data_IF_452420745992
#
_entry.id   IF_452420745992
#
_cell.length_a   1.000
_cell.length_b   1.000
_cell.length_c   1.000
_cell.angle_alpha   90.00
_cell.angle_beta   90.00
_cell.angle_gamma   90.00
#
_symmetry.space_group_name_H-M   'P 1'
#
loop_
_entity.id
_entity.type
_entity.pdbx_description
1 polymer ?
#
# COMPACT_ATOMS: atom_id res chain seq x y z
N UNK A 1 -17.64 51.93 -5.43
CA UNK A 1 -17.30 53.31 -5.78
C UNK A 1 -18.25 53.75 -4.45
N UNK A 2 -17.66 54.84 -4.39
CA UNK A 2 -18.31 55.74 -3.23
C UNK A 2 -19.82 56.30 -4.37
N UNK A 3 -20.66 57.09 -3.94
CA UNK A 3 -20.86 58.43 -3.41
C UNK A 3 -21.15 58.73 -2.17
N UNK A 4 -20.94 59.38 -0.72
CA UNK A 4 -20.53 60.98 -0.95
C UNK A 4 -21.79 61.96 -0.71
N UNK A 5 -22.10 62.55 0.62
CA UNK A 5 -22.96 63.96 0.40
C UNK A 5 -22.19 64.95 1.27
N UNK A 6 -21.37 65.70 0.83
CA UNK A 6 -20.74 66.87 1.56
C UNK A 6 -21.74 67.93 2.10
N UNK A 7 -21.45 68.82 2.44
CA UNK A 7 -21.37 70.47 2.24
C UNK A 7 -21.86 70.87 3.88
N UNK A 8 -20.92 71.49 5.05
CA UNK A 8 -20.05 73.24 4.12
C UNK A 8 -21.38 74.05 4.82
N UNK A 9 -20.89 74.95 5.91
CA UNK A 9 -20.58 76.58 5.46
C UNK A 9 -20.31 77.32 6.66
N UNK A 10 -19.50 78.23 6.37
CA UNK A 10 -18.83 79.07 7.44
C UNK A 10 -19.04 79.91 8.15
N UNK A 11 -18.74 80.52 9.28
CA UNK A 11 -18.16 81.69 9.84
C UNK A 11 -17.37 82.03 10.92
N UNK A 12 -16.61 83.27 10.34
CA UNK A 12 -15.18 84.35 10.99
C UNK A 12 -16.00 84.09 12.99
N UNK A 13 -13.98 84.10 13.36
CA UNK A 13 -13.80 85.59 14.17
C UNK A 13 -14.31 86.18 14.95
N UNK A 14 -14.02 86.46 16.48
CA UNK A 14 -13.96 87.24 17.55
C UNK A 14 -12.50 86.73 18.45
N UNK A 15 -11.55 87.37 18.71
CA UNK A 15 -10.75 87.28 19.58
C UNK A 15 -11.10 88.08 21.14
N UNK A 16 -11.01 87.35 22.52
CA UNK A 16 -10.70 87.90 23.31
C UNK A 16 -9.94 87.52 24.59
N UNK A 17 -8.53 88.23 24.34
CA UNK A 17 -7.47 87.85 25.69
C UNK A 17 -8.24 88.00 26.82
N UNK A 18 -7.86 87.23 27.93
CA UNK A 18 -7.64 87.26 29.13
C UNK A 18 -6.45 86.68 30.09
N UNK A 19 -5.47 87.10 29.88
CA UNK A 19 -4.11 87.05 31.13
C UNK A 19 -5.15 86.44 32.15
N UNK A 20 -4.62 85.58 33.19
CA UNK A 20 -4.72 85.12 34.04
C UNK A 20 -3.81 83.94 34.67
N UNK A 21 -2.36 83.88 34.99
CA UNK A 21 -1.63 83.67 35.45
C UNK A 21 -1.51 82.91 36.84
N UNK A 22 -1.45 81.79 37.42
CA UNK A 22 -1.42 80.95 38.37
C UNK A 22 -0.81 79.30 38.13
N UNK A 23 -0.06 79.63 39.62
CA UNK A 23 1.44 78.76 39.66
C UNK A 23 0.85 77.29 40.35
N UNK A 24 0.76 76.68 39.12
CA UNK A 24 0.58 75.15 39.83
C UNK A 24 1.83 74.49 39.78
N UNK A 25 2.06 73.99 40.60
CA UNK A 25 4.28 72.79 41.23
C UNK A 25 3.66 71.42 39.90
N UNK A 26 4.89 71.46 39.68
CA UNK A 26 4.92 70.14 38.71
C UNK A 26 5.05 68.71 39.68
N UNK A 27 3.68 68.30 39.85
CA UNK A 27 3.45 66.36 39.70
C UNK A 27 4.34 65.95 39.40
N UNK A 28 5.41 65.01 39.80
CA UNK A 28 6.43 64.41 39.12
C UNK A 28 5.69 63.03 38.80
N UNK A 29 5.19 62.73 37.45
CA UNK A 29 4.52 61.60 37.36
C UNK A 29 5.49 60.19 37.66
N UNK A 30 5.59 59.31 37.88
CA UNK A 30 6.59 58.24 37.98
C UNK A 30 6.81 57.89 36.89
N UNK A 31 7.61 57.61 35.75
CA UNK A 31 8.39 57.18 34.68
C UNK A 31 8.08 55.44 34.95
N UNK A 32 7.12 54.91 34.08
CA UNK A 32 6.37 53.73 33.84
C UNK A 32 7.92 52.99 33.41
N UNK A 33 8.64 52.43 34.60
CA UNK A 33 9.61 50.89 34.09
C UNK A 33 9.18 50.23 32.69
N UNK A 34 9.51 50.12 31.34
CA UNK A 34 8.92 49.71 30.18
C UNK A 34 9.18 48.14 30.91
N UNK A 35 8.91 46.75 30.68
CA UNK A 35 8.82 45.46 31.39
C UNK A 35 10.09 45.06 30.93
N UNK A 36 11.11 44.79 31.70
CA UNK A 36 12.49 44.63 31.02
C UNK A 36 12.45 43.34 30.39
N UNK A 37 12.49 42.84 28.74
CA UNK A 37 12.40 41.50 27.89
C UNK A 37 13.63 41.20 28.55
N UNK A 38 13.55 39.80 28.81
CA UNK A 38 14.03 39.01 29.49
C UNK A 38 14.73 37.71 28.45
N UNK A 39 13.79 38.07 27.62
CA UNK A 39 14.01 36.86 26.45
C UNK A 39 15.51 37.42 25.37
N UNK A 40 16.51 35.86 25.94
CA UNK A 40 17.34 35.54 24.99
C UNK A 40 17.26 36.20 23.34
N UNK A 41 18.37 36.45 22.77
CA UNK A 41 18.33 37.43 21.74
C UNK A 41 17.90 36.20 20.33
N UNK A 42 18.57 35.33 20.47
CA UNK A 42 17.51 34.04 19.75
C UNK A 42 16.12 33.61 19.62
N UNK A 43 15.61 34.26 20.42
CA UNK A 43 13.68 34.06 20.43
C UNK A 43 13.61 35.96 19.86
N UNK A 44 14.39 36.55 19.82
CA UNK A 44 14.60 38.22 19.05
C UNK A 44 14.67 38.12 17.45
N UNK A 45 15.08 37.34 17.02
CA UNK A 45 15.09 36.74 15.34
C UNK A 45 16.92 36.58 15.32
N UNK A 46 17.47 36.43 15.95
CA UNK A 46 19.10 36.65 15.76
C UNK A 46 19.25 34.99 16.21
N UNK A 47 18.68 33.95 15.82
CA UNK A 47 18.92 32.73 16.05
C UNK A 47 19.70 32.25 14.46
N UNK A 48 19.66 32.94 13.45
CA UNK A 48 20.70 32.42 12.28
C UNK A 48 22.16 33.00 12.58
N UNK A 49 23.08 32.07 12.95
CA UNK A 49 24.57 31.78 12.80
C UNK A 49 24.90 31.63 11.69
N UNK A 50 26.31 31.78 11.53
CA UNK A 50 26.68 31.96 10.15
C UNK A 50 28.01 30.57 10.53
N UNK A 51 27.59 29.77 9.39
CA UNK A 51 27.96 28.28 9.53
C UNK A 51 27.25 27.18 10.61
N UNK A 52 26.31 27.66 10.73
CA UNK A 52 25.84 26.64 11.88
C UNK A 52 24.07 26.48 11.17
N UNK A 53 23.45 25.02 10.85
CA UNK A 53 22.50 25.23 10.88
C UNK A 53 21.50 25.24 12.33
N UNK A 54 20.36 25.60 12.53
CA UNK A 54 19.86 26.82 13.80
C UNK A 54 18.21 25.62 13.68
N UNK A 55 17.95 25.76 15.05
CA UNK A 55 16.57 25.29 14.73
C UNK A 55 16.10 25.57 16.05
N UNK A 56 15.04 26.16 16.14
CA UNK A 56 14.11 26.85 17.56
C UNK A 56 12.97 26.54 17.33
N UNK A 57 12.29 25.52 18.15
CA UNK A 57 11.17 24.73 18.72
C UNK A 57 10.37 24.95 19.82
N UNK A 58 9.06 24.99 20.05
CA UNK A 58 8.67 25.35 21.49
C UNK A 58 7.54 24.47 21.75
N UNK A 59 6.93 24.43 22.72
CA UNK A 59 5.58 23.59 23.38
C UNK A 59 5.05 24.72 24.29
N UNK A 60 3.49 24.26 24.36
CA UNK A 60 3.11 24.70 25.68
C UNK A 60 2.65 23.94 26.86
N UNK A 61 2.89 24.62 27.76
CA UNK A 61 3.06 24.05 29.02
C UNK A 61 1.43 23.75 29.49
N UNK A 62 1.26 22.45 29.26
CA UNK A 62 -0.26 21.93 29.05
C UNK A 62 -0.71 21.22 30.22
N UNK A 63 -0.11 21.02 31.31
CA UNK A 63 0.61 20.50 32.59
C UNK A 63 0.90 18.92 32.79
N UNK A 64 1.42 18.40 31.51
CA UNK A 64 1.58 17.11 31.49
C UNK A 64 3.52 17.25 31.55
N UNK A 65 4.04 16.58 31.95
CA UNK A 65 5.78 16.97 32.04
C UNK A 65 5.91 16.75 30.73
N UNK A 66 5.38 16.80 29.31
CA UNK A 66 5.96 16.16 28.06
C UNK A 66 6.34 17.35 27.41
N UNK A 67 6.02 18.28 27.63
CA UNK A 67 6.38 19.74 26.93
C UNK A 67 7.76 20.03 26.48
N UNK A 68 8.71 19.84 27.33
CA UNK A 68 10.28 19.25 26.99
C UNK A 68 10.49 18.87 25.79
N UNK A 69 9.99 17.80 25.84
CA UNK A 69 10.29 16.66 24.93
C UNK A 69 9.57 16.90 23.48
N UNK A 70 8.44 17.83 24.02
CA UNK A 70 7.91 18.06 22.60
C UNK A 70 8.76 19.62 21.75
N UNK A 71 9.00 20.33 22.50
CA UNK A 71 9.87 21.61 22.24
C UNK A 71 10.98 20.56 22.01
N UNK A 72 11.89 20.05 21.95
CA UNK A 72 13.21 19.41 21.85
C UNK A 72 12.89 18.86 20.77
N UNK A 73 11.68 18.32 20.38
CA UNK A 73 11.40 17.49 18.59
C UNK A 73 10.82 18.38 17.85
N UNK A 74 9.63 19.51 18.34
CA UNK A 74 9.81 20.87 17.46
C UNK A 74 11.34 21.54 16.93
N UNK A 75 12.00 21.81 17.96
CA UNK A 75 13.63 22.14 17.12
C UNK A 75 14.37 21.39 16.90
N UNK A 76 14.59 20.38 16.86
CA UNK A 76 15.53 19.50 15.89
C UNK A 76 14.43 19.23 14.24
N UNK A 77 12.78 19.34 14.21
CA UNK A 77 12.12 19.37 13.18
C UNK A 77 12.57 20.71 12.70
N UNK A 78 12.82 21.91 12.80
CA UNK A 78 12.97 22.99 12.71
C UNK A 78 14.48 23.04 12.08
N UNK A 79 15.12 22.09 12.83
CA UNK A 79 17.18 22.53 12.41
C UNK A 79 17.00 21.98 11.11
N UNK A 80 16.23 20.18 10.89
CA UNK A 80 16.34 19.79 10.07
C UNK A 80 15.71 20.00 8.68
N UNK A 81 14.74 21.49 8.68
CA UNK A 81 14.17 21.99 7.59
C UNK A 81 15.12 22.60 7.05
N UNK A 82 16.59 23.10 7.97
CA UNK A 82 17.10 23.88 7.18
C UNK A 82 18.50 23.27 5.98
N UNK A 83 18.43 22.15 6.54
CA UNK A 83 19.10 20.80 5.70
C UNK A 83 18.34 20.63 4.34
N UNK A 84 18.90 21.55 3.44
CA UNK A 84 17.99 21.11 1.84
C UNK A 84 18.92 19.61 1.48
N UNK A 85 18.14 18.47 0.92
CA UNK A 85 18.71 17.73 0.06
C UNK A 85 18.58 18.75 -1.21
N UNK A 86 19.77 18.26 -2.04
CA UNK A 86 19.56 19.04 -4.07
C UNK A 86 19.82 17.72 -4.94
N UNK A 87 18.71 17.49 -5.49
CA UNK A 87 18.88 16.49 -6.52
C UNK A 87 20.01 16.84 -7.88
N UNK A 88 20.72 16.67 -8.39
CA UNK A 88 22.16 16.84 -9.43
C UNK A 88 21.05 16.23 -10.86
N UNK A 89 21.27 16.64 -11.53
CA UNK A 89 20.81 16.72 -12.71
C UNK A 89 21.26 15.51 -13.21
N UNK A 90 22.64 15.03 -13.10
CA UNK A 90 23.08 13.78 -13.93
C UNK A 90 23.06 12.73 -12.78
N UNK A 91 22.55 12.88 -11.92
CA UNK A 91 21.63 11.69 -10.73
C UNK A 91 21.12 10.78 -11.44
N UNK A 92 21.28 9.24 -11.21
CA UNK A 92 20.13 8.29 -11.35
C UNK A 92 18.54 9.02 -11.50
N UNK A 93 18.58 9.39 -10.51
CA UNK A 93 16.67 10.19 -10.45
C UNK A 93 16.50 10.48 -11.71
N UNK A 94 17.12 11.71 -11.90
CA UNK A 94 17.09 12.26 -13.43
C UNK A 94 16.83 11.73 -14.61
N UNK A 95 17.36 10.14 -14.49
CA UNK A 95 17.21 9.29 -15.93
C UNK A 95 15.76 8.52 -16.07
N UNK A 96 14.86 8.93 -14.92
CA UNK A 96 13.70 7.94 -14.71
C UNK A 96 12.44 8.53 -15.29
N UNK A 97 11.66 8.64 -16.53
CA UNK A 97 11.02 8.79 -17.30
C UNK A 97 9.62 9.24 -16.83
N UNK A 98 8.91 8.05 -16.85
CA UNK A 98 7.49 7.87 -16.89
C UNK A 98 7.01 8.71 -15.38
N UNK A 99 7.89 8.66 -14.23
CA UNK A 99 7.28 9.28 -12.97
C UNK A 99 8.07 9.98 -12.00
N UNK A 100 8.91 11.13 -12.95
CA UNK A 100 10.27 11.74 -12.85
C UNK A 100 9.60 12.73 -11.54
N UNK A 101 8.36 13.45 -11.39
CA UNK A 101 8.15 14.01 -10.51
C UNK A 101 8.01 13.27 -8.79
N UNK A 102 6.69 12.54 -9.11
CA UNK A 102 6.51 11.55 -8.24
C UNK A 102 7.72 10.53 -7.43
N UNK A 103 8.16 10.03 -7.86
CA UNK A 103 9.41 9.44 -7.47
C UNK A 103 10.99 10.12 -6.99
N UNK A 104 10.99 11.42 -7.78
CA UNK A 104 11.78 12.61 -7.22
C UNK A 104 11.73 12.82 -5.43
N UNK A 105 10.37 13.74 -5.40
CA UNK A 105 9.82 14.04 -4.44
C UNK A 105 9.56 12.71 -3.42
N UNK A 106 9.10 11.46 -3.63
CA UNK A 106 9.15 10.53 -2.90
C UNK A 106 10.61 10.31 -1.84
N UNK A 107 11.91 10.26 -2.79
CA UNK A 107 12.60 10.18 -2.44
C UNK A 107 13.83 11.39 -1.79
N UNK A 108 12.94 12.65 -2.25
CA UNK A 108 13.81 13.40 -1.17
C UNK A 108 12.96 13.50 0.17
N UNK A 109 11.58 13.11 0.42
CA UNK A 109 11.14 12.59 1.12
C UNK A 109 11.56 11.46 2.83
N UNK A 110 11.89 10.70 1.75
CA UNK A 110 12.52 9.52 2.39
C UNK A 110 14.37 10.29 2.98
N UNK A 111 15.08 10.75 2.07
CA UNK A 111 16.00 11.38 3.00
C UNK A 111 16.05 12.05 3.99
N UNK A 112 14.87 13.17 3.85
CA UNK A 112 14.34 14.00 4.75
C UNK A 112 13.99 13.31 5.76
N UNK A 113 13.63 12.66 6.35
CA UNK A 113 12.77 11.84 7.18
C UNK A 113 14.28 11.20 7.84
N UNK A 114 14.81 10.42 6.93
CA UNK A 114 16.28 10.26 7.45
C UNK A 114 17.05 10.71 7.63
N UNK A 115 17.30 12.08 7.62
CA UNK A 115 18.52 13.20 8.07
C UNK A 115 17.48 13.59 9.72
N UNK A 116 16.03 13.24 10.13
CA UNK A 116 15.46 13.62 11.16
C UNK A 116 15.89 12.72 12.39
N UNK A 117 16.42 11.34 12.04
CA UNK A 117 16.46 10.16 12.21
C UNK A 117 17.68 9.93 12.88
N UNK A 118 18.63 10.02 11.82
CA UNK A 118 20.05 10.09 11.79
C UNK A 118 21.22 11.25 12.04
N UNK A 119 20.21 12.25 12.70
CA UNK A 119 20.85 13.75 13.36
C UNK A 119 21.71 13.77 14.04
N UNK A 120 23.30 13.04 13.95
CA UNK A 120 23.99 13.22 15.36
C UNK A 120 24.81 14.69 15.72
N UNK A 121 25.50 14.84 16.68
CA UNK A 121 26.65 16.26 16.36
C UNK A 121 25.88 17.40 16.88
N UNK A 122 24.29 17.47 17.18
CA UNK A 122 23.61 18.83 17.43
C UNK A 122 23.69 19.25 18.84
N UNK A 123 24.03 20.77 19.22
CA UNK A 123 23.91 21.14 20.30
C UNK A 123 23.00 21.85 20.79
N UNK A 124 22.19 21.44 22.44
CA UNK A 124 21.40 22.14 22.99
C UNK A 124 22.51 23.52 23.12
N UNK A 125 22.05 24.75 22.56
CA UNK A 125 22.37 26.37 22.84
C UNK A 125 21.77 26.78 24.03
N UNK A 126 20.33 26.36 24.04
CA UNK A 126 19.83 27.07 25.67
C UNK A 126 18.49 26.69 24.96
N UNK A 127 17.82 26.76 26.59
CA UNK A 127 16.41 26.83 26.53
C UNK A 127 15.93 27.77 27.38
N UNK A 128 14.89 28.18 27.15
CA UNK A 128 13.80 29.38 27.82
C UNK A 128 12.37 29.27 28.03
N UNK A 129 11.64 29.81 28.81
CA UNK A 129 10.82 29.71 29.64
C UNK A 129 9.57 30.52 30.04
N UNK A 130 8.30 30.61 29.66
CA UNK A 130 7.67 31.37 30.11
C UNK A 130 6.13 30.82 30.97
N UNK A 131 5.23 31.89 31.51
CA UNK A 131 3.86 31.11 31.97
C UNK A 131 3.50 29.91 31.38
N UNK A 132 3.57 30.10 30.14
CA UNK A 132 2.75 29.28 29.35
C UNK A 132 3.55 28.21 28.25
N UNK A 133 4.87 28.48 27.95
CA UNK A 133 5.50 27.98 27.16
C UNK A 133 7.06 27.65 27.42
N UNK A 134 8.00 26.92 26.41
CA UNK A 134 8.82 26.30 26.71
C UNK A 134 9.70 26.47 25.01
N UNK A 135 10.81 26.79 25.05
CA UNK A 135 11.67 26.70 23.94
C UNK A 135 12.70 26.19 24.18
N UNK A 136 13.46 25.31 23.09
CA UNK A 136 14.78 25.02 22.81
C UNK A 136 15.29 25.54 21.77
N UNK A 137 16.64 25.60 21.75
CA UNK A 137 17.06 26.44 20.57
C UNK A 137 18.61 25.24 20.34
N UNK A 138 18.51 24.73 19.16
CA UNK A 138 19.78 23.89 18.59
C UNK A 138 20.52 24.37 17.84
N UNK A 139 21.67 23.65 17.64
CA UNK A 139 22.51 24.55 16.60
C UNK A 139 23.19 23.13 16.24
N UNK A 140 23.81 22.90 14.65
CA UNK A 140 24.48 21.98 14.63
C UNK A 140 25.81 22.50 13.21
N UNK A 141 27.01 22.43 13.19
CA UNK A 141 27.88 22.82 12.69
C UNK A 141 27.89 22.43 11.56
N UNK A 142 27.91 23.14 10.29
CA UNK A 142 27.48 23.02 8.41
C UNK A 142 28.80 22.22 8.34
N UNK A 143 30.23 22.52 8.88
CA UNK A 143 31.41 22.01 7.99
C UNK A 143 31.22 20.87 8.71
N UNK A 144 30.60 20.14 9.95
CA UNK A 144 31.41 18.94 10.69
C UNK A 144 30.51 18.28 10.22
N UNK A 145 28.97 18.34 10.03
CA UNK A 145 27.97 17.95 8.98
C UNK A 145 28.58 17.40 7.68
N UNK A 146 28.95 18.50 7.84
CA UNK A 146 29.25 17.80 5.71
C UNK A 146 30.66 16.72 5.83
N UNK A 147 31.52 17.15 6.64
CA UNK A 147 32.70 16.46 6.83
C UNK A 147 32.40 15.20 6.93
N UNK A 148 31.41 14.53 8.17
CA UNK A 148 31.28 13.02 8.02
C UNK A 148 30.11 12.44 7.15
N UNK A 149 28.80 13.46 6.54
CA UNK A 149 28.39 12.81 5.09
C UNK A 149 29.63 12.55 4.02
N UNK A 150 30.26 13.64 3.67
CA UNK A 150 30.88 12.87 3.11
C UNK A 150 32.15 11.83 3.32
N UNK A 151 32.53 11.37 4.65
CA UNK A 151 33.08 10.39 5.02
C UNK A 151 32.05 9.73 5.17
N UNK A 152 31.33 9.54 5.18
CA UNK A 152 30.34 8.32 5.01
C UNK A 152 30.09 7.63 3.47
N UNK A 153 30.28 8.97 2.78
CA UNK A 153 29.74 8.25 1.42
C UNK A 153 31.03 8.25 -0.01
N UNK A 154 31.80 8.50 1.08
CA UNK A 154 33.56 7.64 0.62
C UNK A 154 33.76 6.19 1.22
N UNK A 155 32.78 5.82 2.00
CA UNK A 155 33.00 4.42 2.89
C UNK A 155 32.20 3.43 2.36
N UNK A 156 30.64 4.38 1.66
CA UNK A 156 29.83 3.52 0.71
C UNK A 156 30.47 3.74 -0.60
N UNK A 157 30.72 4.60 -1.08
CA UNK A 157 31.53 4.42 -2.33
C UNK A 157 32.71 3.14 -2.57
N UNK A 158 33.35 3.43 -2.05
CA UNK A 158 34.18 1.91 -2.41
C UNK A 158 34.09 0.77 -1.60
N UNK A 159 32.76 0.89 -1.15
CA UNK A 159 31.97 -0.93 -0.61
C UNK A 159 31.21 -1.25 -1.78
N UNK A 160 30.34 -0.07 -2.58
CA UNK A 160 29.58 0.10 -4.20
C UNK A 160 30.39 -0.85 -4.95
N UNK A 161 31.72 0.15 -5.23
CA UNK A 161 33.01 0.12 -5.72
C UNK A 161 33.67 -1.58 -6.19
N UNK A 162 33.81 -2.33 -5.04
CA UNK A 162 33.99 -3.47 -4.68
C UNK A 162 33.28 -4.17 -5.34
N UNK A 163 32.12 -4.12 -5.00
CA UNK A 163 30.77 -4.88 -5.34
C UNK A 163 30.30 -4.81 -6.21
N UNK A 164 30.51 -3.76 -7.50
CA UNK A 164 31.18 -3.81 -8.85
C UNK A 164 31.45 -4.47 -9.49
N UNK A 165 33.03 -4.46 -8.77
CA UNK A 165 34.08 -5.17 -9.73
C UNK A 165 33.82 -6.53 -9.25
N UNK A 166 33.51 -7.29 -8.20
CA UNK A 166 32.83 -8.49 -8.21
C UNK A 166 31.72 -9.00 -9.26
N UNK A 167 30.76 -8.45 -9.46
CA UNK A 167 29.81 -8.70 -10.49
C UNK A 167 30.18 -8.45 -11.63
N UNK A 168 31.26 -7.58 -12.15
CA UNK A 168 31.67 -7.75 -13.64
C UNK A 168 32.42 -9.06 -13.36
N UNK A 169 33.29 -9.14 -13.07
CA UNK A 169 34.03 -10.73 -12.70
C UNK A 169 33.27 -11.83 -12.67
N UNK A 170 32.06 -11.83 -12.03
CA UNK A 170 30.91 -13.11 -11.88
C UNK A 170 30.24 -12.55 -13.73
N UNK A 171 30.31 -11.57 -14.13
CA UNK A 171 29.55 -11.17 -15.37
C UNK A 171 30.08 -11.80 -16.49
N UNK A 172 31.93 -11.67 -16.30
CA UNK A 172 32.59 -11.99 -17.28
C UNK A 172 33.06 -13.55 -17.64
N UNK A 173 32.59 -14.37 -16.15
CA UNK A 173 32.88 -15.51 -15.70
C UNK A 173 30.89 -16.19 -16.41
N UNK A 174 30.46 -15.44 -16.99
CA UNK A 174 28.92 -15.76 -16.81
C UNK A 174 28.20 -16.29 -15.93
N UNK A 175 28.54 -16.02 -14.55
CA UNK A 175 28.01 -16.25 -13.94
C UNK A 175 26.86 -14.79 -13.35
N UNK A 176 25.33 -15.04 -14.24
CA UNK A 176 24.79 -13.94 -14.02
C UNK A 176 23.96 -13.65 -13.09
N UNK A 177 23.96 -14.78 -12.43
CA UNK A 177 22.82 -15.27 -11.23
C UNK A 177 23.20 -13.70 -10.22
N UNK A 178 24.76 -14.40 -9.94
CA UNK A 178 26.05 -14.12 -9.17
C UNK A 178 25.98 -12.63 -9.12
N UNK A 179 25.96 -12.32 -10.52
CA UNK A 179 26.82 -10.37 -10.73
C UNK A 179 25.47 -9.96 -10.68
N UNK A 180 24.17 -10.36 -10.75
CA UNK A 180 22.74 -9.41 -10.28
C UNK A 180 23.16 -9.39 -8.93
N UNK A 181 23.37 -10.32 -8.16
CA UNK A 181 23.24 -9.95 -6.85
C UNK A 181 24.22 -9.11 -6.07
N UNK A 182 25.54 -9.54 -6.55
CA UNK A 182 26.28 -8.12 -6.54
C UNK A 182 26.42 -6.95 -6.98
N UNK A 183 25.55 -6.52 -8.25
CA UNK A 183 25.09 -5.58 -8.17
C UNK A 183 23.64 -4.84 -7.67
N UNK A 184 23.32 -5.39 -7.16
CA UNK A 184 22.19 -5.28 -6.06
C UNK A 184 22.70 -4.70 -4.56
N UNK A 185 23.59 -5.38 -4.67
CA UNK A 185 24.75 -5.00 -3.21
C UNK A 185 25.47 -3.97 -3.61
N UNK A 186 26.25 -3.82 -4.44
CA UNK A 186 26.67 -2.33 -4.90
C UNK A 186 25.50 -1.13 -4.87
N UNK A 187 24.28 -1.36 -5.38
CA UNK A 187 23.18 -0.34 -5.75
C UNK A 187 23.04 -0.02 -3.73
N UNK A 188 22.78 -0.91 -3.27
CA UNK A 188 22.77 -0.82 -1.35
C UNK A 188 23.03 -0.04 -0.70
N UNK A 189 24.58 -0.12 -1.51
CA UNK A 189 25.76 0.21 -0.46
C UNK A 189 25.62 2.18 -1.02
N UNK A 190 25.15 2.84 -1.92
CA UNK A 190 24.86 3.86 -2.56
C UNK A 190 23.84 4.39 -2.13
N UNK A 191 22.70 3.36 -2.10
CA UNK A 191 21.02 4.38 -2.43
C UNK A 191 20.62 5.56 -1.41
N UNK A 192 21.27 5.68 -0.43
CA UNK A 192 21.07 6.96 0.42
C UNK A 192 21.46 7.94 -0.81
N UNK A 193 22.41 7.46 -1.43
CA UNK A 193 23.37 9.17 -2.04
C UNK A 193 22.74 8.90 -3.55
N UNK A 194 21.94 8.63 -4.02
CA UNK A 194 21.39 8.26 -5.62
C UNK A 194 20.95 10.13 -5.98
N UNK A 195 20.89 10.97 -5.33
CA UNK A 195 20.65 12.34 -5.71
C UNK A 195 21.65 12.96 -6.02
N UNK A 196 22.88 12.75 -6.12
CA UNK A 196 24.67 12.88 -6.44
C UNK A 196 24.42 12.36 -7.54
N UNK A 197 25.65 12.79 -8.03
CA UNK A 197 26.26 12.10 -9.30
C UNK A 197 27.53 11.97 -8.46
N UNK A 198 27.98 10.37 -8.39
CA UNK A 198 29.25 9.56 -7.98
C UNK A 198 29.91 8.85 -9.07
N UNK A 199 30.82 9.59 -9.53
CA UNK A 199 31.71 9.62 -10.44
C UNK A 199 32.71 8.39 -10.34
N UNK A 200 33.45 7.46 -10.41
CA UNK A 200 33.98 6.38 -10.28
C UNK A 200 34.80 6.23 -11.57
N UNK A 201 36.58 6.13 -11.41
CA UNK A 201 37.13 5.04 -12.45
C UNK A 201 37.58 4.06 -11.76
N UNK A 202 37.18 2.86 -12.59
CA UNK A 202 37.45 1.61 -12.59
C UNK A 202 38.06 0.91 -13.81
N UNK A 203 38.97 0.02 -13.99
CA UNK A 203 40.17 -0.11 -15.08
C UNK A 203 40.42 0.95 -16.32
N UNK A 204 40.37 1.96 -15.73
CA UNK A 204 40.99 3.38 -16.58
C UNK A 204 39.72 3.77 -17.47
N UNK A 205 38.33 3.32 -17.00
CA UNK A 205 37.19 3.85 -17.24
C UNK A 205 36.39 4.65 -16.33
N UNK A 206 35.96 6.19 -16.65
CA UNK A 206 35.35 6.59 -16.04
C UNK A 206 33.85 6.62 -15.78
N UNK A 207 32.83 6.44 -15.38
CA UNK A 207 31.66 6.57 -15.13
C UNK A 207 30.35 7.03 -13.69
N UNK A 208 29.61 6.81 -13.97
CA UNK A 208 28.64 7.40 -12.76
C UNK A 208 28.42 5.95 -12.34
N UNK A 209 28.60 6.02 -11.14
CA UNK A 209 28.55 4.22 -10.65
C UNK A 209 26.95 4.18 -10.42
N UNK A 210 25.93 4.84 -9.50
CA UNK A 210 24.77 4.32 -9.29
C UNK A 210 24.02 4.13 -11.24
N UNK A 211 24.26 4.71 -12.17
CA UNK A 211 23.82 4.41 -13.74
C UNK A 211 24.34 3.13 -14.26
N UNK A 212 25.45 3.13 -13.97
CA UNK A 212 26.28 1.92 -14.49
C UNK A 212 25.73 0.48 -13.99
N UNK A 213 25.80 0.76 -12.41
CA UNK A 213 25.20 -0.72 -12.09
C UNK A 213 23.47 -0.49 -12.10
N UNK A 214 22.69 0.48 -12.31
CA UNK A 214 21.34 0.26 -12.72
C UNK A 214 21.27 -0.51 -13.89
N UNK A 215 21.96 0.35 -14.92
CA UNK A 215 22.44 0.09 -16.71
C UNK A 215 22.62 -1.64 -16.77
N UNK A 216 23.81 -2.07 -15.62
CA UNK A 216 23.73 -3.25 -15.85
C UNK A 216 22.99 -4.59 -15.20
N UNK A 217 22.10 -4.00 -14.08
CA UNK A 217 21.24 -5.06 -13.90
C UNK A 217 20.21 -5.21 -14.56
N UNK A 218 19.80 -3.94 -15.34
CA UNK A 218 18.84 -4.12 -16.68
C UNK A 218 19.13 -4.73 -17.90
N UNK A 219 20.87 -4.78 -18.11
CA UNK A 219 21.10 -5.12 -19.58
C UNK A 219 21.19 -6.84 -18.85
N UNK A 220 21.39 -7.76 -17.76
CA UNK A 220 21.85 -8.71 -17.30
C UNK A 220 19.82 -9.39 -17.02
N UNK A 221 19.07 -8.61 -16.83
CA UNK A 221 17.69 -8.93 -16.59
C UNK A 221 16.88 -9.00 -18.27
N UNK A 222 17.35 -7.96 -19.13
CA UNK A 222 17.16 -8.34 -20.69
C UNK A 222 17.68 -9.60 -21.03
N UNK A 223 18.56 -10.56 -20.56
CA UNK A 223 19.08 -11.41 -21.36
C UNK A 223 18.48 -12.57 -20.55
N UNK A 224 17.55 -12.51 -19.79
CA UNK A 224 16.26 -14.19 -19.37
C UNK A 224 15.72 -13.62 -20.09
N UNK A 225 14.94 -14.71 -20.66
CA UNK A 225 14.00 -14.89 -21.17
C UNK A 225 12.83 -16.04 -20.12
N UNK A 226 11.65 -15.81 -20.12
CA UNK A 226 10.88 -16.74 -19.68
C UNK A 226 10.13 -17.38 -20.41
N UNK A 227 9.44 -18.20 -20.90
CA UNK A 227 8.20 -18.78 -21.53
C UNK A 227 7.49 -19.50 -20.65
N UNK A 228 6.27 -19.57 -20.65
CA UNK A 228 5.30 -20.68 -19.75
C UNK A 228 4.49 -21.73 -20.86
N UNK A 229 4.41 -22.76 -20.60
CA UNK A 229 3.64 -23.84 -21.20
C UNK A 229 2.87 -24.66 -20.41
N UNK A 230 1.54 -24.73 -20.81
CA UNK A 230 1.05 -24.24 -22.25
C UNK A 230 1.13 -22.53 -22.35
N UNK A 231 1.06 -22.08 -23.29
CA UNK A 231 0.67 -20.90 -22.88
C UNK A 231 -0.90 -20.31 -22.84
N UNK A 232 -1.84 -20.92 -23.40
CA UNK A 232 -2.98 -20.82 -23.05
C UNK A 232 -3.61 -22.46 -22.51
N UNK A 233 -4.82 -21.95 -21.32
CA UNK A 233 -5.26 -23.28 -20.44
C UNK A 233 -6.89 -23.23 -20.53
N UNK A 234 -7.44 -24.14 -21.08
CA UNK A 234 -9.10 -24.09 -20.80
C UNK A 234 -8.94 -25.01 -19.31
N UNK A 235 -9.74 -23.97 -18.36
CA UNK A 235 -9.93 -24.40 -16.91
C UNK A 235 -11.30 -24.32 -16.32
N UNK A 236 -11.48 -25.70 -16.01
CA UNK A 236 -13.18 -25.25 -15.29
C UNK A 236 -13.00 -24.87 -13.57
N UNK A 237 -13.76 -23.93 -13.47
CA UNK A 237 -13.17 -22.85 -11.99
C UNK A 237 -13.38 -23.83 -10.75
N UNK A 238 -13.83 -24.66 -10.85
CA UNK A 238 -13.70 -25.50 -9.55
C UNK A 238 -12.79 -26.78 -9.96
N UNK A 239 -11.57 -26.68 -10.94
CA UNK A 239 -10.65 -27.52 -11.23
C UNK A 239 -9.38 -27.59 -10.09
N UNK A 240 -8.83 -28.35 -9.34
CA UNK A 240 -7.28 -27.85 -8.99
C UNK A 240 -6.67 -28.35 -10.00
N UNK A 241 -5.68 -27.34 -10.47
CA UNK A 241 -4.81 -27.39 -11.26
C UNK A 241 -3.63 -27.81 -11.18
N UNK A 242 -3.42 -28.57 -9.78
CA UNK A 242 -2.68 -29.62 -9.07
C UNK A 242 -1.73 -30.82 -10.42
N UNK A 243 -2.82 -31.27 -11.12
CA UNK A 243 -2.85 -32.26 -11.78
C UNK A 243 -2.65 -31.66 -13.50
N UNK A 244 -2.54 -30.60 -13.44
CA UNK A 244 -2.13 -30.38 -15.20
C UNK A 244 -0.96 -28.52 -14.64
N UNK A 245 -0.03 -28.96 -13.89
CA UNK A 245 1.16 -27.73 -13.85
C UNK A 245 1.73 -26.77 -14.57
N UNK A 246 1.69 -25.41 -14.78
CA UNK A 246 2.08 -24.59 -15.60
C UNK A 246 3.63 -25.15 -15.63
N UNK A 247 3.88 -24.87 -16.71
CA UNK A 247 5.70 -24.95 -16.61
C UNK A 247 6.48 -24.19 -17.07
N UNK A 248 6.95 -23.49 -16.07
CA UNK A 248 8.31 -21.96 -16.94
C UNK A 248 9.22 -22.43 -16.74
N UNK A 249 9.78 -22.10 -18.23
CA UNK A 249 11.70 -22.59 -18.56
C UNK A 249 12.06 -21.03 -18.78
N UNK A 250 13.28 -20.71 -17.93
CA UNK A 250 13.91 -19.78 -17.95
C UNK A 250 15.35 -20.13 -18.87
N UNK A 251 15.42 -19.25 -19.93
CA UNK A 251 16.93 -19.56 -20.72
C UNK A 251 16.94 -17.89 -21.07
N UNK A 252 18.97 -18.34 -21.05
CA UNK A 252 19.36 -16.90 -21.62
C UNK A 252 19.51 -16.78 -23.23
N UNK A 253 19.44 -15.38 -23.51
CA UNK A 253 18.55 -15.00 -24.96
C UNK A 253 20.03 -15.13 -25.72
N UNK A 254 21.48 -14.96 -25.27
CA UNK A 254 22.29 -14.91 -26.32
C UNK A 254 22.69 -16.54 -26.84
N UNK A 255 22.61 -17.80 -25.97
CA UNK A 255 23.02 -19.07 -25.94
C UNK A 255 21.91 -20.36 -25.92
N UNK A 256 21.05 -19.44 -25.34
CA UNK A 256 19.70 -20.46 -24.94
C UNK A 256 19.97 -21.63 -23.77
N UNK A 257 21.02 -21.00 -23.04
CA UNK A 257 21.71 -22.34 -22.00
C UNK A 257 20.20 -22.15 -21.01
N UNK A 258 20.10 -22.89 -19.73
CA UNK A 258 19.17 -22.77 -19.14
C UNK A 258 19.76 -21.55 -17.78
N UNK A 259 18.63 -21.19 -17.39
CA UNK A 259 19.19 -20.01 -15.84
C UNK A 259 18.38 -21.38 -14.87
N UNK A 260 19.70 -21.53 -14.59
CA UNK A 260 19.50 -22.37 -13.38
C UNK A 260 19.31 -21.73 -11.86
N UNK A 261 18.48 -22.03 -10.88
CA UNK A 261 18.33 -21.22 -9.01
C UNK A 261 17.62 -19.91 -9.31
N UNK A 262 17.11 -19.43 -10.74
CA UNK A 262 16.39 -18.09 -10.49
C UNK A 262 15.38 -18.38 -9.79
N UNK A 263 14.98 -17.13 -9.13
CA UNK A 263 13.92 -16.74 -8.38
C UNK A 263 12.97 -16.42 -9.10
N UNK A 264 11.76 -16.76 -8.53
CA UNK A 264 10.50 -16.83 -9.41
C UNK A 264 9.25 -16.36 -8.50
N UNK A 265 8.43 -15.12 -9.13
CA UNK A 265 7.13 -14.72 -8.59
C UNK A 265 6.00 -14.99 -9.66
N UNK A 266 5.18 -15.66 -8.89
CA UNK A 266 3.45 -15.85 -9.18
C UNK A 266 2.39 -15.24 -8.98
N UNK A 267 1.80 -14.76 -9.97
CA UNK A 267 0.42 -13.85 -9.43
C UNK A 267 -0.49 -13.64 -10.33
N UNK A 268 -1.85 -13.72 -9.70
CA UNK A 268 -2.99 -13.08 -10.90
C UNK A 268 -2.81 -11.44 -11.18
N UNK A 269 -2.26 -11.42 -12.57
CA UNK A 269 -2.41 -10.30 -13.23
C UNK A 269 -3.76 -9.99 -13.57
N UNK A 270 -4.68 -10.80 -13.96
CA UNK A 270 -6.11 -10.51 -14.03
C UNK A 270 -6.65 -11.76 -13.44
N UNK A 271 -7.95 -10.93 -13.13
CA UNK A 271 -9.12 -11.64 -12.02
C UNK A 271 -8.12 -12.23 -10.89
N UNK A 272 -8.53 -13.25 -10.37
CA UNK A 272 -8.29 -13.47 -8.75
C UNK A 272 -8.30 -15.40 -8.45
N UNK A 273 -7.60 -15.34 -7.56
CA UNK A 273 -7.63 -17.01 -7.61
C UNK A 273 -5.97 -16.90 -6.13
N UNK A 274 -5.60 -18.18 -5.86
CA UNK A 274 -4.61 -18.53 -5.49
C UNK A 274 -3.42 -19.39 -6.09
N UNK A 275 -2.52 -18.80 -5.93
CA UNK A 275 -0.88 -19.48 -6.24
C UNK A 275 -0.17 -19.63 -5.52
N UNK A 276 0.72 -20.48 -5.49
CA UNK A 276 1.90 -20.38 -4.36
C UNK A 276 2.75 -18.98 -4.94
N UNK A 277 3.02 -18.30 -4.10
CA UNK A 277 3.72 -16.95 -4.79
C UNK A 277 5.32 -16.98 -5.14
N UNK A 278 6.12 -17.96 -4.68
CA UNK A 278 7.72 -18.13 -4.65
C UNK A 278 7.81 -19.10 -5.01
N UNK A 279 8.65 -19.67 -6.48
CA UNK A 279 9.54 -20.60 -6.87
C UNK A 279 10.88 -20.06 -7.10
N UNK A 280 11.29 -21.06 -7.68
CA UNK A 280 12.84 -21.13 -8.09
C UNK A 280 12.76 -22.77 -9.65
N UNK A 281 13.56 -21.95 -10.44
CA UNK A 281 14.11 -22.71 -11.26
C UNK A 281 14.75 -23.91 -10.89
N UNK A 282 14.75 -24.92 -11.34
CA UNK A 282 15.66 -26.16 -11.27
C UNK A 282 17.15 -26.23 -12.03
N UNK A 283 18.08 -26.80 -12.09
CA UNK A 283 19.56 -27.35 -12.86
C UNK A 283 18.81 -27.04 -14.67
N UNK A 284 17.67 -27.50 -15.29
CA UNK A 284 17.24 -27.61 -16.36
C UNK A 284 16.64 -25.57 -16.70
N UNK A 285 16.18 -24.92 -15.56
CA UNK A 285 16.03 -23.93 -16.19
C UNK A 285 14.26 -23.78 -16.13
N UNK A 286 14.03 -24.64 -15.59
CA UNK A 286 12.72 -24.89 -15.01
C UNK A 286 11.43 -24.78 -13.94
N UNK A 287 10.52 -24.60 -14.12
CA UNK A 287 9.58 -24.18 -12.53
C UNK A 287 8.33 -24.68 -12.77
N UNK A 288 7.71 -25.21 -12.22
CA UNK A 288 6.31 -25.73 -12.07
C UNK A 288 5.79 -25.39 -11.26
N UNK A 289 4.46 -24.20 -11.57
CA UNK A 289 3.68 -23.43 -11.48
C UNK A 289 2.29 -23.95 -10.77
N UNK A 290 2.01 -23.70 -9.32
CA UNK A 290 0.94 -23.96 -8.80
C UNK A 290 -0.18 -23.40 -8.77
N UNK A 291 -1.07 -23.44 -9.48
CA UNK A 291 -2.51 -22.79 -9.11
C UNK A 291 -3.46 -23.44 -8.49
N UNK A 292 -3.80 -23.12 -7.29
CA UNK A 292 -4.87 -23.39 -6.34
C UNK A 292 -6.17 -23.39 -6.51
N UNK A 293 -6.72 -22.21 -6.85
CA UNK A 293 -8.05 -21.66 -6.44
C UNK A 293 -8.19 -20.78 -7.71
N UNK A 294 -9.21 -20.29 -8.53
CA UNK A 294 -9.60 -19.79 -9.11
C UNK A 294 -11.28 -19.16 -8.66
N UNK A 295 -10.91 -17.63 -7.80
CA UNK A 295 -12.08 -16.99 -7.73
C UNK A 295 -12.69 -16.64 -8.36
N UNK A 296 -11.93 -15.25 -8.53
CA UNK A 296 -12.34 -14.71 -9.77
C UNK A 296 -13.88 -15.36 -10.91
N UNK A 297 -15.09 -14.56 -11.64
CA UNK A 297 -15.90 -15.32 -12.02
C UNK A 297 -15.50 -14.64 -13.98
N UNK A 298 -14.51 -14.13 -14.07
CA UNK A 298 -13.96 -13.77 -15.11
C UNK A 298 -13.38 -14.86 -16.27
N UNK A 299 -14.01 -14.95 -17.55
CA UNK A 299 -13.86 -16.16 -18.36
C UNK A 299 -12.31 -15.97 -19.05
N UNK A 300 -12.08 -15.13 -18.42
CA UNK A 300 -10.69 -14.60 -19.12
C UNK A 300 -9.59 -13.82 -18.22
N UNK A 301 -8.87 -15.05 -17.75
CA UNK A 301 -8.10 -14.70 -16.38
C UNK A 301 -6.32 -15.22 -16.85
N UNK A 302 -5.45 -14.33 -16.25
CA UNK A 302 -4.08 -14.56 -16.40
C UNK A 302 -3.25 -14.33 -15.47
N UNK A 303 -2.34 -15.60 -15.00
CA UNK A 303 -1.25 -15.81 -13.93
C UNK A 303 -0.30 -15.42 -15.17
N UNK A 304 0.09 -14.19 -14.26
CA UNK A 304 2.04 -14.09 -14.64
C UNK A 304 2.99 -14.52 -13.64
N UNK A 305 4.19 -14.55 -14.39
CA UNK A 305 5.33 -15.69 -13.62
C UNK A 305 6.28 -14.57 -14.31
N UNK A 306 6.96 -14.04 -13.30
CA UNK A 306 8.24 -12.69 -13.54
C UNK A 306 9.44 -12.98 -12.43
N UNK A 307 10.35 -12.33 -13.04
CA UNK A 307 11.79 -12.78 -12.30
C UNK A 307 11.12 -12.23 -10.25
N UNK A 308 11.90 -12.97 -9.63
CA UNK A 308 11.52 -12.12 -8.01
C UNK A 308 12.87 -11.63 -7.95
N UNK A 309 13.37 -10.07 -8.40
CA UNK A 309 14.29 -9.48 -7.86
C UNK A 309 14.05 -9.30 -6.86
N UNK A 310 13.37 -9.18 -5.74
CA UNK A 310 13.44 -9.06 -4.04
C UNK A 310 13.84 -10.52 -3.76
N UNK A 311 14.16 -11.23 -4.20
CA UNK A 311 14.91 -12.40 -3.83
C UNK A 311 16.58 -12.62 -3.70
N UNK A 312 16.59 -12.10 -5.14
CA UNK A 312 18.09 -11.66 -5.45
C UNK A 312 18.98 -10.34 -4.77
N UNK A 313 17.90 -9.58 -4.75
CA UNK A 313 18.56 -8.26 -4.07
C UNK A 313 18.99 -8.40 -2.49
N UNK A 314 18.13 -9.21 -1.89
CA UNK A 314 17.93 -9.27 -0.19
C UNK A 314 17.77 -7.75 0.36
N UNK A 315 17.57 -7.22 -0.23
CA UNK A 315 16.71 -5.80 -0.20
C UNK A 315 15.71 -5.81 0.36
N UNK A 316 15.13 -4.78 2.01
CA UNK A 316 13.47 -4.25 1.87
C UNK A 316 13.45 -2.86 1.78
N UNK A 317 15.05 -1.99 1.60
CA UNK A 317 14.86 -0.68 1.66
C UNK A 317 13.64 0.21 1.03
N UNK A 318 12.85 1.19 1.37
CA UNK A 318 12.20 1.87 1.05
C UNK A 318 12.43 2.31 -0.81
N UNK A 319 13.32 3.08 -0.23
CA UNK A 319 14.61 3.17 -1.30
C UNK A 319 14.69 2.57 -2.56
N UNK A 320 15.01 1.11 -2.12
CA UNK A 320 15.09 0.15 -3.25
C UNK A 320 13.68 -0.31 -3.78
N UNK A 321 13.10 -0.14 -2.99
CA UNK A 321 11.45 -0.72 -3.45
C UNK A 321 10.74 0.72 -4.82
N UNK A 322 11.81 1.70 -4.43
CA UNK A 322 11.17 2.96 -5.42
C UNK A 322 12.09 2.15 -7.15
N UNK A 323 13.39 2.01 -6.91
CA UNK A 323 13.94 1.69 -7.72
C UNK A 323 13.57 0.40 -8.85
N UNK A 324 13.23 -0.51 -7.68
CA UNK A 324 12.68 -2.12 -8.29
C UNK A 324 11.99 -1.50 -8.83
N UNK A 325 11.01 -0.76 -9.05
CA UNK A 325 9.68 -0.26 -9.92
C UNK A 325 9.95 0.04 -11.24
N UNK A 326 11.37 0.51 -11.04
CA UNK A 326 11.40 1.30 -12.76
C UNK A 326 12.38 0.17 -13.66
N UNK A 327 12.89 -0.67 -12.92
CA UNK A 327 13.02 -2.16 -13.59
C UNK A 327 12.33 -3.21 -14.49
N UNK A 328 12.98 -2.96 -15.88
CA UNK A 328 11.54 -4.01 -16.48
C UNK A 328 12.34 -5.33 -16.63
N UNK A 329 11.32 -5.73 -15.49
CA UNK A 329 11.53 -7.30 -14.71
C UNK A 329 11.17 -8.61 -15.97
N UNK A 330 11.97 -9.27 -16.52
CA UNK A 330 11.16 -10.64 -17.50
C UNK A 330 9.96 -11.12 -17.06
N UNK A 331 9.12 -11.44 -17.32
CA UNK A 331 7.60 -11.62 -16.90
C UNK A 331 7.61 -12.26 -18.32
N UNK A 332 6.30 -13.47 -18.03
CA UNK A 332 5.68 -14.33 -18.81
C UNK A 332 4.12 -14.85 -18.36
N UNK A 333 3.29 -15.19 -18.96
CA UNK A 333 1.73 -14.92 -18.96
C UNK A 333 1.03 -16.09 -19.21
N UNK A 334 0.24 -16.93 -18.34
CA UNK A 334 -0.33 -17.90 -19.20
C UNK A 334 -2.18 -16.91 -19.35
N UNK A 335 -2.41 -17.56 -20.51
CA UNK A 335 -4.38 -17.19 -20.01
C UNK A 335 -4.97 -18.34 -20.05
N UNK A 336 -5.47 -17.90 -18.84
CA UNK A 336 -6.69 -19.10 -18.24
C UNK A 336 -8.30 -19.04 -18.68
N UNK A 337 -8.52 -19.94 -19.47
CA UNK A 337 -9.92 -19.32 -19.94
C UNK A 337 -10.94 -20.29 -19.30
N UNK A 338 -11.47 -19.77 -18.55
CA UNK A 338 -12.24 -20.21 -17.63
C UNK A 338 -13.58 -20.54 -18.13
N UNK A 339 -14.13 -22.00 -17.93
CA UNK A 339 -15.35 -22.48 -17.85
C UNK A 339 -15.96 -22.16 -16.32
N UNK A 340 -17.61 -21.92 -16.33
CA UNK A 340 -18.35 -21.80 -15.34
C UNK A 340 -18.75 -23.07 -15.09
N UNK A 341 -19.02 -23.35 -13.65
CA UNK A 341 -19.82 -24.20 -12.84
C UNK A 341 -20.98 -24.64 -13.70
N UNK A 342 -21.34 -25.84 -14.07
CA UNK A 342 -22.54 -25.72 -14.52
C UNK A 342 -23.61 -26.59 -13.43
N UNK A 343 -24.41 -26.46 -13.05
CA UNK A 343 -26.10 -26.52 -11.70
C UNK A 343 -26.92 -27.68 -11.83
N UNK A 344 -27.14 -28.63 -11.47
CA UNK A 344 -28.42 -28.83 -11.53
C UNK A 344 -29.10 -28.86 -9.88
N UNK A 345 -30.40 -28.04 -10.08
CA UNK A 345 -30.81 -27.73 -8.96
C UNK A 345 -32.30 -28.50 -8.76
N UNK A 346 -32.59 -29.66 -7.69
CA UNK A 346 -33.67 -29.99 -7.39
C UNK A 346 -34.36 -28.86 -6.45
N UNK A 347 -35.91 -28.51 -6.08
CA UNK A 347 -36.22 -28.09 -5.07
C UNK A 347 -37.85 -28.75 -4.31
N UNK A 348 -37.95 -28.59 -2.92
CA UNK A 348 -39.21 -28.77 -2.57
C UNK A 348 -39.76 -27.89 -1.80
N UNK A 349 -39.94 -26.85 -1.73
CA UNK A 349 -40.39 -25.85 -0.71
C UNK A 349 -41.73 -26.20 -0.40
N UNK A 350 -41.95 -26.25 0.72
CA UNK A 350 -43.65 -25.97 1.40
C UNK A 350 -43.98 -24.93 2.50
N UNK A 351 -45.33 -24.11 2.48
CA UNK A 351 -45.16 -23.57 3.14
C UNK A 351 -46.57 -23.90 4.21
N UNK A 352 -46.35 -24.37 5.92
CA UNK A 352 -46.93 -24.69 6.70
C UNK A 352 -47.89 -26.46 5.73
N UNK A 353 -46.72 -26.60 5.67
CA UNK A 353 -46.80 -28.50 5.07
C UNK A 353 -47.35 -28.56 3.50
N UNK A 354 -47.56 -27.73 3.29
CA UNK A 354 -48.14 -27.24 1.86
C UNK A 354 -47.74 -26.57 0.82
N UNK A 355 -47.31 -27.81 -0.11
CA UNK A 355 -46.36 -27.49 -1.49
C UNK A 355 -46.85 -26.26 -2.10
N UNK A 356 -45.86 -25.55 -2.32
CA UNK A 356 -45.78 -24.12 -3.03
C UNK A 356 -45.20 -23.84 -4.71
N UNK A 357 -45.83 -23.46 -5.41
CA UNK A 357 -45.53 -23.21 -6.96
C UNK A 357 -44.24 -22.56 -7.13
N UNK A 358 -44.10 -21.60 -6.30
CA UNK A 358 -43.27 -20.57 -6.23
C UNK A 358 -42.06 -20.79 -5.25
N UNK A 359 -40.68 -21.06 -5.73
CA UNK A 359 -39.54 -21.72 -4.57
C UNK A 359 -38.90 -20.35 -4.52
N UNK A 360 -39.23 -19.79 -3.48
CA UNK A 360 -38.73 -18.09 -3.31
C UNK A 360 -37.49 -18.71 -2.91
N UNK A 361 -36.94 -19.43 -2.21
CA UNK A 361 -35.52 -19.88 -2.09
C UNK A 361 -34.54 -20.26 -2.96
N UNK A 362 -35.27 -21.03 -3.70
CA UNK A 362 -34.04 -21.87 -4.44
C UNK A 362 -34.03 -20.51 -5.92
N UNK A 363 -35.16 -19.93 -6.04
CA UNK A 363 -35.55 -18.69 -7.20
C UNK A 363 -34.29 -17.95 -6.72
N UNK A 364 -34.00 -17.34 -5.39
CA UNK A 364 -32.99 -16.45 -4.86
C UNK A 364 -31.60 -16.87 -4.75
N UNK A 365 -31.60 -18.53 -4.24
CA UNK A 365 -30.33 -19.35 -4.44
C UNK A 365 -29.46 -19.21 -5.91
N UNK A 366 -30.69 -19.62 -7.00
CA UNK A 366 -30.15 -19.39 -8.50
C UNK A 366 -29.59 -18.07 -9.18
N UNK A 367 -30.26 -17.17 -8.47
CA UNK A 367 -29.95 -15.95 -9.49
C UNK A 367 -28.91 -15.73 -8.44
N UNK A 368 -28.28 -16.17 -6.87
CA UNK A 368 -26.75 -15.53 -6.33
C UNK A 368 -25.65 -16.38 -7.18
N UNK A 369 -25.84 -17.70 -7.46
CA UNK A 369 -24.99 -18.43 -7.81
C UNK A 369 -24.91 -18.00 -9.27
N UNK A 370 -25.81 -17.40 -10.05
CA UNK A 370 -26.01 -17.04 -11.65
C UNK A 370 -25.09 -15.89 -11.70
N UNK A 371 -25.73 -14.63 -10.84
CA UNK A 371 -24.41 -13.24 -10.09
C UNK A 371 -22.98 -14.20 -10.42
N UNK A 372 -22.92 -14.71 -9.24
CA UNK A 372 -21.73 -15.46 -9.06
C UNK A 372 -20.97 -16.28 -10.27
N UNK A 373 -21.48 -15.96 -11.54
CA UNK A 373 -20.74 -16.91 -12.57
C UNK A 373 -21.15 -18.70 -12.83
N UNK A 374 -21.85 -18.82 -11.87
CA UNK A 374 -22.75 -20.22 -12.33
C UNK A 374 -23.82 -20.33 -13.72
N UNK A 375 -23.87 -22.02 -14.33
CA UNK A 375 -24.92 -21.75 -15.11
C UNK A 375 -25.64 -23.04 -14.86
N UNK A 376 -26.64 -23.08 -15.26
CA UNK A 376 -27.72 -24.18 -14.87
C UNK A 376 -28.31 -25.04 -15.99
N UNK A 377 -28.58 -25.98 -15.63
CA UNK A 377 -28.73 -27.68 -16.64
C UNK A 377 -29.72 -27.83 -16.05
N UNK A 378 -31.11 -28.44 -16.97
CA UNK A 378 -32.23 -29.39 -16.84
C UNK A 378 -31.41 -31.14 -16.78
N UNK A 379 -30.42 -30.92 -17.34
CA UNK A 379 -29.66 -32.39 -17.49
C UNK A 379 -28.69 -32.27 -16.05
N UNK A 380 -28.79 -33.50 -15.39
CA UNK A 380 -27.94 -34.05 -14.33
C UNK A 380 -27.05 -34.55 -14.27
N UNK A 381 -26.51 -35.30 -16.04
CA UNK A 381 -25.52 -35.48 -16.03
C UNK A 381 -24.30 -35.12 -16.72
N UNK A 382 -25.10 -33.55 -17.19
CA UNK A 382 -23.80 -32.59 -17.88
C UNK A 382 -23.30 -31.68 -16.82
N UNK A 383 -24.24 -32.13 -15.34
CA UNK A 383 -23.58 -30.77 -14.35
C UNK A 383 -22.50 -31.17 -13.63
N UNK A 384 -21.97 -30.34 -13.07
CA UNK A 384 -20.41 -30.45 -12.00
C UNK A 384 -20.91 -30.73 -10.28
N UNK A 385 -21.88 -29.91 -10.28
CA UNK A 385 -22.97 -29.25 -9.31
C UNK A 385 -24.34 -29.95 -8.38
N UNK A 386 -24.57 -30.49 -8.19
CA UNK A 386 -26.05 -30.70 -7.93
C UNK A 386 -26.48 -30.06 -6.92
N UNK A 387 -27.19 -29.56 -6.90
CA UNK A 387 -28.16 -28.40 -5.25
C UNK A 387 -29.44 -29.00 -4.83
N UNK A 388 -29.68 -29.43 -3.56
CA UNK A 388 -30.63 -30.48 -3.48
C UNK A 388 -31.23 -29.17 -2.19
N UNK A 389 -32.72 -28.47 -2.39
CA UNK A 389 -32.55 -27.54 -1.52
C UNK A 389 -34.36 -27.75 -1.31
N UNK A 390 -34.49 -27.55 0.31
CA UNK A 390 -35.72 -28.47 1.34
C UNK A 390 -35.93 -27.07 1.81
N UNK A 391 -37.47 -26.98 2.11
CA UNK A 391 -37.59 -25.78 2.93
C UNK A 391 -39.37 -26.27 2.82
N UNK A 392 -39.50 -25.90 4.23
CA UNK A 392 -40.96 -26.04 5.29
C UNK A 392 -41.03 -24.80 6.17
N UNK A 393 -42.38 -24.16 6.08
CA UNK A 393 -42.24 -23.68 7.14
C UNK A 393 -43.55 -24.14 8.28
N UNK A 394 -43.59 -24.00 9.77
CA UNK A 394 -44.08 -24.87 10.49
C UNK A 394 -45.03 -23.92 11.50
N UNK A 395 -46.22 -23.68 11.64
CA UNK A 395 -47.17 -23.14 12.35
C UNK A 395 -46.04 -23.00 14.14
N UNK A 396 -45.82 -21.79 14.67
CA UNK A 396 -45.65 -21.59 16.09
C UNK A 396 -46.77 -20.87 16.79
N UNK A 397 -46.45 -20.17 18.02
CA UNK A 397 -47.64 -19.42 18.83
C UNK A 397 -47.99 -18.79 18.53
N UNK A 398 -49.11 -18.41 19.03
CA UNK A 398 -49.92 -17.14 18.93
C UNK A 398 -49.75 -16.19 20.12
N UNK A 399 -49.18 -15.16 20.24
CA UNK A 399 -48.89 -13.84 20.83
C UNK A 399 -49.93 -12.46 20.55
N UNK A 400 -50.91 -12.52 21.74
CA UNK A 400 -52.05 -11.30 21.04
C UNK A 400 -52.23 -11.66 19.62
N UNK A 401 -52.27 -10.55 18.86
CA UNK A 401 -52.75 -10.39 17.30
C UNK A 401 -51.48 -11.15 16.67
N UNK A 402 -50.03 -11.22 16.79
CA UNK A 402 -49.16 -11.64 16.09
C UNK A 402 -49.35 -13.30 16.30
N UNK A 403 -49.24 -13.74 14.69
CA UNK A 403 -49.17 -15.58 14.90
C UNK A 403 -47.46 -15.24 14.58
N UNK A 404 -46.78 -16.62 14.90
CA UNK A 404 -45.31 -16.68 14.53
C UNK A 404 -45.47 -18.21 13.80
N UNK A 405 -44.15 -18.21 12.67
CA UNK A 405 -43.71 -19.31 11.79
C UNK A 405 -42.56 -19.28 12.43
N UNK A 406 -42.28 -21.09 12.44
CA UNK A 406 -40.46 -21.27 11.77
C UNK A 406 -40.64 -21.70 10.80
N UNK A 407 -39.37 -21.09 9.65
CA UNK A 407 -39.03 -21.80 8.18
C UNK A 407 -37.98 -23.02 8.70
N UNK A 408 -37.85 -23.94 8.22
CA UNK A 408 -36.64 -24.77 8.18
C UNK A 408 -36.03 -24.57 7.45
N UNK A 409 -35.00 -24.33 6.42
CA UNK A 409 -34.36 -24.75 5.09
C UNK A 409 -33.22 -25.83 5.52
N UNK A 410 -32.88 -26.70 4.02
CA UNK A 410 -31.77 -27.48 3.88
C UNK A 410 -31.61 -27.50 3.10
N UNK A 411 -29.99 -26.83 2.70
CA UNK A 411 -29.52 -26.89 1.48
C UNK A 411 -28.61 -27.75 1.16
N UNK A 412 -28.32 -28.62 0.44
CA UNK A 412 -27.14 -30.09 0.67
C UNK A 412 -26.63 -29.32 -1.11
N UNK A 413 -25.55 -29.61 -1.49
CA UNK A 413 -24.68 -29.83 -2.46
C UNK A 413 -23.06 -31.02 -2.90
N UNK A 414 -24.05 -31.41 -3.80
CA UNK A 414 -22.95 -32.95 -4.26
C UNK A 414 -22.04 -32.64 -5.61
N UNK A 415 -21.05 -32.82 -5.35
CA UNK A 415 -20.03 -33.17 -7.05
C UNK A 415 -20.52 -34.07 -7.46
N UNK A 416 -20.97 -33.96 -8.94
CA UNK A 416 -22.06 -34.85 -9.45
C UNK A 416 -20.85 -35.73 -9.96
N UNK A 417 -19.84 -35.62 -10.41
CA UNK A 417 -18.46 -36.25 -10.46
C UNK A 417 -17.95 -37.62 -10.09
N UNK A 418 -17.66 -36.94 -8.54
CA UNK A 418 -17.32 -37.54 -7.57
C UNK A 418 -18.45 -38.29 -6.37
N UNK A 419 -19.62 -38.31 -6.76
CA UNK A 419 -20.54 -38.49 -6.01
C UNK A 419 -20.70 -38.66 -4.82
N UNK A 420 -19.99 -37.03 -4.12
CA UNK A 420 -20.12 -36.25 -2.70
C UNK A 420 -20.50 -35.34 -2.55
N UNK A 421 -21.31 -35.53 -1.10
CA UNK A 421 -22.05 -34.47 -0.73
C UNK A 421 -20.67 -33.51 -0.35
N UNK A 422 -20.53 -32.28 -0.76
CA UNK A 422 -19.39 -31.41 -0.17
C UNK A 422 -19.40 -29.97 0.46
N UNK A 423 -21.43 -29.69 0.84
CA UNK A 423 -21.38 -28.37 1.66
C UNK A 423 -22.80 -29.14 1.94
N UNK A 424 -23.07 -28.65 3.02
CA UNK A 424 -24.73 -28.62 3.70
C UNK A 424 -25.12 -28.17 4.89
N UNK A 425 -25.49 -26.87 4.45
CA UNK A 425 -26.20 -25.96 5.55
C UNK A 425 -27.77 -26.02 5.99
N UNK A 426 -28.20 -25.64 6.90
CA UNK A 426 -28.95 -25.27 7.11
C UNK A 426 -29.57 -23.90 8.30
N UNK A 427 -30.68 -23.42 7.27
CA UNK A 427 -31.66 -22.50 8.00
C UNK A 427 -32.27 -22.78 8.76
N UNK A 428 -32.02 -22.77 10.03
CA UNK A 428 -32.60 -23.69 11.61
C UNK A 428 -33.41 -22.40 11.97
N UNK A 429 -35.11 -22.93 11.95
CA UNK A 429 -35.87 -22.45 12.50
C UNK A 429 -36.30 -20.57 12.49
N UNK A 430 -36.09 -20.22 11.11
CA UNK A 430 -36.17 -18.74 10.88
C UNK A 430 -38.04 -18.37 11.70
N UNK A 431 -37.47 -17.26 12.35
CA UNK A 431 -38.81 -16.84 13.29
C UNK A 431 -39.12 -15.78 12.14
N UNK A 432 -40.67 -16.04 11.67
CA UNK A 432 -41.63 -15.37 11.23
C UNK A 432 -42.74 -14.80 12.17
N UNK A 433 -43.03 -13.49 11.66
CA UNK A 433 -44.31 -12.44 12.28
C UNK A 433 -45.17 -12.04 11.22
N UNK A 434 -46.42 -11.82 11.93
CA UNK A 434 -47.45 -12.10 10.84
C UNK A 434 -49.29 -11.14 11.35
N UNK A 435 -49.79 -11.17 10.27
CA UNK A 435 -51.30 -11.04 11.61
C UNK A 435 -52.45 -12.41 11.10
N UNK A 436 -51.30 -13.14 10.52
CA UNK A 436 -51.94 -14.34 10.40
C UNK A 436 -51.06 -15.53 10.07
N UNK A 437 -51.14 -16.64 9.88
CA UNK A 437 -50.12 -17.68 9.71
C UNK A 437 -49.20 -17.58 8.17
N UNK A 438 -50.26 -17.25 7.19
CA UNK A 438 -49.18 -17.32 5.99
C UNK A 438 -48.75 -16.14 5.57
N UNK A 439 -48.77 -14.87 6.13
CA UNK A 439 -47.92 -13.49 6.21
C UNK A 439 -47.02 -13.61 7.28
N UNK A 440 -47.09 -14.52 8.00
CA UNK A 440 -46.00 -15.14 8.89
C UNK A 440 -44.72 -16.05 8.38
N UNK A 441 -45.26 -16.87 7.71
CA UNK A 441 -44.58 -17.90 6.97
C UNK A 441 -43.81 -16.69 5.70
N UNK A 442 -44.55 -16.04 5.20
CA UNK A 442 -43.70 -15.31 4.18
C UNK A 442 -42.43 -14.57 4.72
N UNK A 443 -42.94 -13.60 5.82
CA UNK A 443 -42.23 -13.07 6.05
C UNK A 443 -40.92 -14.01 7.30
N UNK A 444 -40.95 -15.34 7.56
CA UNK A 444 -39.67 -16.31 7.38
C UNK A 444 -39.11 -16.65 6.29
N UNK A 445 -39.65 -16.99 5.56
CA UNK A 445 -38.91 -17.36 4.62
C UNK A 445 -38.18 -15.50 3.47
N UNK A 446 -38.68 -14.27 4.07
CA UNK A 446 -38.03 -12.96 3.62
C UNK A 446 -36.78 -13.25 4.19
N UNK A 447 -36.78 -13.66 5.48
CA UNK A 447 -35.79 -13.77 6.76
C UNK A 447 -34.76 -14.34 6.29
N UNK A 448 -35.34 -15.38 5.41
CA UNK A 448 -34.44 -16.88 5.42
C UNK A 448 -33.62 -16.44 4.36
N UNK A 449 -33.96 -15.71 3.33
CA UNK A 449 -33.25 -14.84 2.41
C UNK A 449 -32.73 -14.46 2.46
N UNK A 450 -32.42 -13.51 3.50
CA UNK A 450 -31.47 -12.22 3.88
C UNK A 450 -30.81 -13.29 4.85
N UNK A 451 -30.48 -14.00 5.32
CA UNK A 451 -29.87 -14.91 5.94
C UNK A 451 -29.07 -15.56 5.25
N UNK A 452 -29.67 -16.38 4.12
CA UNK A 452 -28.54 -16.99 2.87
C UNK A 452 -28.08 -16.08 2.18
N UNK A 453 -28.25 -14.99 1.73
CA UNK A 453 -27.37 -13.93 1.19
C UNK A 453 -26.24 -13.48 2.30
N UNK A 454 -26.68 -12.94 3.33
CA UNK A 454 -25.69 -12.42 3.99
C UNK A 454 -24.89 -13.06 5.18
N UNK A 455 -25.25 -14.44 5.20
CA UNK A 455 -24.44 -15.00 6.39
C UNK A 455 -24.03 -16.35 5.71
N UNK A 456 -24.50 -17.39 4.54
CA UNK A 456 -24.52 -18.47 4.40
C UNK A 456 -23.75 -18.56 2.91
N UNK A 457 -23.98 -17.12 1.95
CA UNK A 457 -23.49 -17.26 0.48
C UNK A 457 -21.74 -17.41 0.24
N UNK A 458 -21.20 -16.81 1.48
CA UNK A 458 -19.78 -16.60 1.39
C UNK A 458 -19.05 -17.96 1.56
N UNK A 459 -19.56 -18.36 2.88
CA UNK A 459 -18.94 -20.07 3.09
C UNK A 459 -19.49 -20.75 1.90
N UNK A 460 -21.13 -21.06 1.59
CA UNK A 460 -21.20 -21.50 0.51
C UNK A 460 -20.31 -21.67 -0.78
N UNK A 461 -19.95 -20.38 -1.70
CA UNK A 461 -19.33 -19.89 -2.63
C UNK A 461 -17.76 -20.60 -2.64
N UNK A 462 -17.10 -20.16 -1.23
CA UNK A 462 -15.79 -20.81 -0.99
C UNK A 462 -15.82 -22.26 -1.13
N UNK A 463 -16.78 -23.02 -0.22
CA UNK A 463 -16.79 -24.76 -0.36
C UNK A 463 -16.72 -25.32 -1.63
N UNK A 464 -17.51 -24.70 -2.55
CA UNK A 464 -18.13 -25.54 -3.40
C UNK A 464 -17.21 -24.68 -4.99
N UNK A 465 -16.16 -24.58 -4.80
CA UNK A 465 -15.21 -23.66 -5.63
C UNK A 465 -13.87 -24.52 -5.16
N UNK A 466 -13.79 -24.97 -4.22
CA UNK A 466 -12.40 -25.83 -4.10
C UNK A 466 -13.14 -27.59 -4.76
#
# INVERSE_FOLDING_TARGET
MNPILQRSFWLKNFRLVCFFSVLLNPSCSPKVQQPVDTRPAWLKGESAQRGYYTGVGHSVKDGTNNYVQAAKKSALDDLVSQIKVTVSSTSILSTFEENRSNFKETYEQIIQTSVADELEEFELVGSWEDERNYWVYYRLSVARYREIKEEQKRNAVLLATDFLKKARASEAAKEYLQALGFYFQSFRSVEKYLAEAIPVTVDGQEFLLTNEVYASIQKILNTIQLRIEPAELQVNRRVNLKEQPLTVKATFMEDNKPVSMLPLQAAFDKGAGDVFPDYKTDESGTAKILVTKIASRELEQTVAVKVNIDAISGSSSTIYNLVAKTLNVPVTKVLLKVQRPVVYMVAEEKSLGTARNNNQLSNKLKNLLANNGFEFTNDKSAADLMFEVQADSERGSVSGSIYITFLTGVIKVSAVREGKEIYATTLDRIKGYGLDYERSSQDAYNKALETLEKERMAELLNTILQ
#
